data_IF_204341747176
#
_entry.id   IF_204341747176
#
_cell.length_a   1.000
_cell.length_b   1.000
_cell.length_c   1.000
_cell.angle_alpha   90.00
_cell.angle_beta   90.00
_cell.angle_gamma   90.00
#
_symmetry.space_group_name_H-M   'P 1'
#
loop_
_entity.id
_entity.type
_entity.pdbx_description
1 polymer ?
#
# COMPACT_ATOMS: atom_id res chain seq x y z
N UNK A 1 -12.62 -2.36 -18.79
CA UNK A 1 -12.81 -3.10 -17.44
C UNK A 1 -11.48 -4.13 -17.31
N UNK A 2 -10.98 -4.36 -15.77
CA UNK A 2 -10.22 -5.30 -15.93
C UNK A 2 -10.64 -5.72 -14.84
N UNK A 3 -9.98 -7.08 -14.37
CA UNK A 3 -9.97 -8.16 -13.37
C UNK A 3 -9.05 -8.20 -12.46
N UNK A 4 -9.11 -7.88 -11.28
CA UNK A 4 -8.07 -7.87 -10.28
C UNK A 4 -8.54 -9.39 -9.01
N UNK A 5 -8.05 -10.32 -9.03
CA UNK A 5 -7.74 -11.56 -7.83
C UNK A 5 -6.81 -11.28 -6.75
N UNK A 6 -7.21 -10.71 -5.70
CA UNK A 6 -6.42 -10.56 -4.73
C UNK A 6 -6.45 -11.15 -3.66
N UNK A 7 -5.54 -12.65 -3.32
CA UNK A 7 -5.64 -13.52 -2.32
C UNK A 7 -4.74 -12.81 -1.35
N UNK A 8 -4.87 -12.63 0.59
CA UNK A 8 -4.30 -12.99 1.27
C UNK A 8 -4.38 -14.25 2.28
N UNK A 9 -3.27 -14.77 2.64
CA UNK A 9 -3.01 -16.09 3.05
C UNK A 9 -2.34 -15.63 4.48
N UNK A 10 -2.68 -15.91 5.51
CA UNK A 10 -1.58 -15.92 6.62
C UNK A 10 -1.72 -17.33 7.16
N UNK A 11 -0.50 -17.38 7.55
CA UNK A 11 -0.17 -19.04 8.07
C UNK A 11 0.71 -18.92 9.37
N UNK A 12 0.86 -19.55 10.49
CA UNK A 12 1.90 -19.74 11.53
C UNK A 12 1.67 -21.40 12.55
N UNK A 13 2.21 -21.75 12.32
CA UNK A 13 2.34 -23.03 13.47
C UNK A 13 3.23 -22.23 14.98
N UNK A 14 3.72 -21.05 14.88
CA UNK A 14 4.35 -20.95 16.30
C UNK A 14 4.36 -19.35 17.05
N UNK A 15 3.18 -18.12 16.23
CA UNK A 15 2.74 -17.31 16.59
C UNK A 15 1.93 -17.78 18.01
N UNK A 16 0.90 -18.31 17.68
CA UNK A 16 -0.07 -18.79 18.83
C UNK A 16 -0.23 -20.18 19.20
N UNK A 17 -1.12 -20.41 20.23
CA UNK A 17 -1.30 -21.84 20.97
C UNK A 17 -1.92 -22.90 19.63
N UNK A 18 -2.24 -22.15 19.03
CA UNK A 18 -3.61 -22.75 17.92
C UNK A 18 -2.66 -22.68 16.61
N UNK A 19 -2.85 -23.79 15.82
CA UNK A 19 -1.78 -23.22 14.49
C UNK A 19 -3.29 -22.25 13.55
N UNK A 20 -2.89 -21.14 12.98
CA UNK A 20 -2.96 -20.05 12.19
C UNK A 20 -2.79 -20.64 10.52
N UNK A 21 -4.15 -20.77 9.98
CA UNK A 21 -4.12 -21.09 8.67
C UNK A 21 -5.93 -20.84 8.15
N UNK A 22 -5.20 -19.24 7.84
CA UNK A 22 -6.71 -18.73 6.78
C UNK A 22 -5.80 -18.63 5.55
N UNK A 23 -6.84 -18.28 4.62
CA UNK A 23 -7.02 -17.58 3.06
C UNK A 23 -8.33 -17.02 2.91
N UNK A 24 -8.39 -15.95 2.46
CA UNK A 24 -8.98 -15.10 1.64
C UNK A 24 -9.28 -14.67 0.47
N UNK A 25 -9.76 -15.09 -0.72
CA UNK A 25 -9.68 -14.36 -2.00
C UNK A 25 -11.01 -13.92 -2.22
N UNK A 26 -10.74 -12.62 -3.30
CA UNK A 26 -11.72 -11.67 -3.91
C UNK A 26 -11.70 -11.50 -4.89
N UNK A 27 -12.71 -11.05 -5.99
CA UNK A 27 -12.79 -11.06 -7.38
C UNK A 27 -13.16 -10.00 -7.51
N UNK A 28 -12.05 -8.59 -7.92
CA UNK A 28 -12.47 -6.96 -8.34
C UNK A 28 -12.27 -6.53 -9.47
N UNK A 29 -13.67 -6.34 -9.94
CA UNK A 29 -13.60 -5.18 -11.19
C UNK A 29 -13.06 -3.84 -11.43
N UNK A 30 -12.07 -3.49 -12.14
CA UNK A 30 -10.62 -2.09 -12.54
C UNK A 30 -11.42 -1.33 -13.24
N UNK A 31 -11.02 0.15 -13.00
CA UNK A 31 -11.00 0.71 -13.61
C UNK A 31 -10.37 1.96 -13.80
N UNK A 32 -9.70 2.53 -14.73
CA UNK A 32 -8.96 3.70 -14.17
C UNK A 32 -9.47 5.07 -13.41
N UNK A 33 -8.67 5.37 -12.46
CA UNK A 33 -7.40 5.53 -12.73
C UNK A 33 -6.70 3.83 -11.87
N UNK A 34 -5.67 3.62 -12.68
CA UNK A 34 -4.91 2.03 -11.88
C UNK A 34 -3.37 2.48 -12.41
N UNK A 35 -3.08 1.77 -11.37
CA UNK A 35 -1.33 1.78 -11.91
C UNK A 35 -0.94 0.27 -11.03
N UNK A 36 -0.84 -0.62 -12.27
CA UNK A 36 0.03 -1.43 -12.09
C UNK A 36 1.38 -1.56 -10.99
N UNK A 37 2.68 -2.88 -10.58
CA UNK A 37 2.99 -3.36 -9.81
C UNK A 37 4.58 -1.96 -10.45
N UNK A 38 4.91 -0.78 -9.81
CA UNK A 38 5.50 -0.01 -10.18
C UNK A 38 6.47 0.59 -8.79
N UNK A 39 7.41 1.55 -9.67
CA UNK A 39 8.60 1.68 -7.84
C UNK A 39 8.64 3.11 -7.81
N UNK A 40 9.10 3.68 -6.72
CA UNK A 40 8.90 5.09 -6.37
C UNK A 40 10.47 5.11 -5.13
N UNK A 41 10.64 6.49 -5.57
CA UNK A 41 11.89 7.03 -4.83
C UNK A 41 10.79 7.83 -2.99
N UNK A 42 10.77 7.32 -2.11
CA UNK A 42 10.47 8.13 -1.21
C UNK A 42 11.48 8.74 -0.65
N UNK A 43 11.22 10.10 -0.55
CA UNK A 43 12.62 11.07 -0.41
C UNK A 43 12.28 11.08 1.15
N UNK A 44 13.37 11.05 2.35
CA UNK A 44 13.46 11.52 3.48
C UNK A 44 13.84 12.89 3.96
N UNK A 45 13.68 13.93 2.49
CA UNK A 45 13.34 15.20 3.23
C UNK A 45 12.00 15.88 1.81
N UNK A 46 11.55 16.99 2.82
CA UNK A 46 10.14 17.23 2.19
C UNK A 46 9.17 17.04 2.89
N UNK A 47 8.26 17.25 2.19
CA UNK A 47 6.41 17.28 2.55
C UNK A 47 5.97 15.68 2.21
N UNK A 48 6.86 14.93 1.49
CA UNK A 48 6.02 13.15 1.11
C UNK A 48 5.82 13.44 -0.25
N UNK A 49 6.46 11.95 -0.43
CA UNK A 49 6.30 11.57 -1.96
C UNK A 49 4.83 10.72 -2.31
N UNK A 50 3.89 11.79 -2.85
CA UNK A 50 2.27 11.49 -3.45
C UNK A 50 2.68 10.55 -3.99
N UNK A 51 2.07 8.67 -3.79
CA UNK A 51 1.05 7.58 -4.36
C UNK A 51 0.36 7.49 -4.81
N UNK A 52 -1.17 8.19 -4.58
CA UNK A 52 -2.06 8.10 -4.58
C UNK A 52 -3.00 9.70 -4.63
N UNK A 53 -3.57 10.11 -6.03
CA UNK A 53 -3.64 11.90 -5.41
C UNK A 53 -4.78 11.82 -4.92
N UNK A 54 -6.17 12.48 -4.09
CA UNK A 54 -7.16 12.54 -3.75
C UNK A 54 -7.74 11.73 -4.74
N UNK A 55 -7.80 12.86 -5.95
CA UNK A 55 -8.96 12.69 -7.41
C UNK A 55 -8.62 11.07 -7.85
N UNK A 56 -7.46 10.77 -7.52
CA UNK A 56 -6.93 8.85 -8.24
C UNK A 56 -7.60 8.36 -7.01
N UNK A 57 -7.79 8.30 -5.76
CA UNK A 57 -8.62 7.65 -4.91
C UNK A 57 -10.18 7.19 -4.96
N UNK A 58 -10.50 8.14 -5.80
CA UNK A 58 -12.42 8.57 -6.03
C UNK A 58 -13.14 7.58 -6.91
N UNK A 59 -13.79 6.69 -7.33
CA UNK A 59 -14.47 6.49 -5.73
C UNK A 59 -13.70 5.75 -4.61
N UNK A 60 -13.10 4.24 -5.25
CA UNK A 60 -12.83 3.38 -3.66
C UNK A 60 -11.40 3.08 -4.49
N UNK A 61 -10.66 2.79 -3.89
CA UNK A 61 -9.20 2.20 -4.81
C UNK A 61 -8.41 0.93 -3.92
N UNK A 62 -8.11 -0.22 -4.06
CA UNK A 62 -7.21 -0.89 -3.28
C UNK A 62 -6.48 -0.33 -3.83
N UNK A 63 -5.36 -0.27 -2.44
CA UNK A 63 -3.76 -0.21 -2.82
C UNK A 63 -2.73 -1.31 -2.08
N UNK A 64 -1.66 -1.25 -3.16
CA UNK A 64 -0.50 -2.34 -2.13
C UNK A 64 0.51 -1.00 -2.54
N UNK A 65 1.11 -1.89 -1.07
CA UNK A 65 2.85 -1.27 -1.15
C UNK A 65 3.76 -2.01 -0.38
N UNK A 66 5.04 -1.83 -0.80
CA UNK A 66 5.82 -2.63 -0.35
C UNK A 66 7.29 -2.10 -0.14
N UNK A 67 8.02 -1.70 1.50
CA UNK A 67 9.47 -1.03 1.39
C UNK A 67 10.15 -2.14 1.01
N UNK A 68 11.08 -2.31 0.08
CA UNK A 68 12.21 -2.68 -0.70
C UNK A 68 13.21 -2.16 -0.29
N UNK A 69 13.41 -1.43 0.79
CA UNK A 69 14.49 -0.83 1.28
C UNK A 69 14.78 -2.18 2.17
N UNK A 70 16.47 -2.38 2.42
CA UNK A 70 16.33 -3.16 3.53
C UNK A 70 16.82 -3.14 4.94
N UNK A 71 17.02 -1.35 5.29
CA UNK A 71 17.54 -0.98 6.26
C UNK A 71 16.63 0.51 7.09
N UNK A 72 15.83 0.92 6.31
CA UNK A 72 15.43 2.31 6.46
C UNK A 72 13.28 1.99 6.28
N UNK A 73 12.76 2.39 6.87
CA UNK A 73 11.29 2.50 7.39
C UNK A 73 10.71 3.77 6.25
N UNK A 74 9.26 3.63 6.04
CA UNK A 74 8.69 4.57 5.67
C UNK A 74 7.70 4.66 6.48
N UNK A 75 7.45 5.90 6.80
CA UNK A 75 5.65 6.48 7.46
C UNK A 75 5.06 6.99 6.17
N UNK A 76 3.61 5.78 6.62
CA UNK A 76 2.57 5.97 5.77
C UNK A 76 1.70 6.88 6.12
N UNK A 77 1.13 7.99 5.42
CA UNK A 77 0.00 8.69 5.91
C UNK A 77 -0.66 9.61 4.56
N UNK A 78 -1.75 9.56 5.07
CA UNK A 78 -2.58 10.21 4.07
C UNK A 78 -1.91 11.66 3.37
N UNK A 79 -2.44 12.13 1.67
CA UNK A 79 -1.84 13.56 1.38
C UNK A 79 -2.16 14.66 2.11
N UNK A 80 -2.73 14.64 3.48
CA UNK A 80 -2.84 15.30 3.66
C UNK A 80 -1.90 15.64 5.33
N UNK A 81 -1.01 14.98 4.90
CA UNK A 81 -0.36 14.76 6.16
C UNK A 81 -0.44 13.57 7.54
N UNK A 82 -1.54 13.49 7.67
CA UNK A 82 -1.93 12.20 8.44
C UNK A 82 -1.62 10.81 8.58
N UNK A 83 -0.55 10.76 9.67
CA UNK A 83 -0.11 9.62 9.77
C UNK A 83 -0.40 8.69 10.28
N UNK A 84 -0.86 6.90 9.17
CA UNK A 84 -2.24 5.59 9.94
C UNK A 84 -0.69 4.74 10.20
N UNK A 85 -0.05 5.16 9.61
CA UNK A 85 1.25 3.37 9.65
C UNK A 85 2.12 4.12 8.98
N UNK A 86 3.64 2.66 9.13
CA UNK A 86 4.89 2.77 8.85
C UNK A 86 4.70 0.55 8.34
N UNK A 87 6.06 0.90 7.34
CA UNK A 87 6.36 0.09 6.61
C UNK A 87 7.96 -0.15 7.12
N UNK A 88 8.34 -0.88 8.07
CA UNK A 88 9.71 -1.39 8.08
C UNK A 88 10.43 -1.94 7.01
N UNK A 89 11.93 -2.07 6.84
CA UNK A 89 12.58 -3.09 5.67
C UNK A 89 11.70 -4.35 5.05
N UNK A 90 11.39 -4.42 4.41
CA UNK A 90 10.61 -5.74 3.61
C UNK A 90 9.29 -6.05 3.90
N UNK A 91 8.68 -4.93 4.71
CA UNK A 91 6.98 -5.21 5.05
C UNK A 91 6.23 -4.74 3.89
N UNK A 92 5.28 -5.11 3.61
CA UNK A 92 4.25 -4.81 2.56
C UNK A 92 2.35 -4.11 3.40
N UNK A 93 1.77 -4.15 2.77
CA UNK A 93 0.46 -3.43 3.05
C UNK A 93 -0.27 -4.34 1.62
N UNK A 94 -1.66 -4.22 2.04
CA UNK A 94 -2.60 -4.19 1.16
C UNK A 94 -3.88 -3.92 1.76
N UNK A 95 -4.66 -2.69 1.40
CA UNK A 95 -5.29 -2.07 2.29
C UNK A 95 -6.39 -1.62 0.56
N UNK A 96 -7.76 -1.37 1.76
CA UNK A 96 -8.74 -0.51 1.15
C UNK A 96 -8.63 0.96 1.44
N UNK A 97 -8.14 1.89 0.11
CA UNK A 97 -8.73 3.27 0.56
C UNK A 97 -10.04 4.57 0.48
N UNK A 98 -10.01 4.54 1.08
CA UNK A 98 -11.51 5.46 1.32
C UNK A 98 -11.44 6.50 -0.08
N UNK A 99 -12.61 6.75 -0.70
CA UNK A 99 -13.06 7.73 -1.32
C UNK A 99 -12.41 9.23 -0.84
N UNK A 100 -11.09 9.61 -2.07
CA UNK A 100 -11.18 11.00 -1.79
C UNK A 100 -10.13 11.60 -0.66
N UNK A 101 -8.97 10.28 -0.42
CA UNK A 101 -7.82 10.48 0.79
C UNK A 101 -6.67 9.56 -0.11
N UNK A 102 -5.94 10.76 -0.21
CA UNK A 102 -4.52 10.43 -1.46
C UNK A 102 -3.91 9.62 -0.03
N UNK A 103 -2.92 9.30 -0.86
CA UNK A 103 -1.81 8.61 -0.18
C UNK A 103 -0.43 8.83 -0.08
N UNK A 104 0.54 9.28 0.53
CA UNK A 104 1.95 9.84 0.85
C UNK A 104 2.57 9.08 1.39
N UNK A 105 3.71 8.89 0.98
CA UNK A 105 4.68 7.89 1.94
C UNK A 105 6.11 9.48 2.45
N UNK A 106 6.57 9.22 3.42
CA UNK A 106 7.70 9.70 3.71
C UNK A 106 8.71 8.91 4.44
N UNK A 107 10.52 8.99 3.44
CA UNK A 107 11.39 7.78 4.28
C UNK A 107 11.92 8.88 5.61
N UNK A 108 12.51 8.51 6.42
CA UNK A 108 13.38 8.83 7.69
C UNK A 108 14.52 9.26 7.49
N UNK A 109 15.55 8.04 7.38
CA UNK A 109 16.49 8.77 7.27
C UNK A 109 17.35 8.58 5.82
N UNK A 110 16.87 7.65 5.00
CA UNK A 110 17.35 7.76 3.55
C UNK A 110 15.80 7.81 2.79
N UNK A 111 16.64 8.05 1.64
CA UNK A 111 15.35 7.41 0.69
C UNK A 111 15.19 6.34 0.42
N UNK A 112 14.13 5.44 0.31
CA UNK A 112 13.40 4.20 0.13
C UNK A 112 13.00 4.51 -0.85
N UNK A 113 13.09 2.85 -1.65
CA UNK A 113 12.47 2.54 -2.56
C UNK A 113 11.31 2.02 -2.44
N UNK A 114 10.10 2.18 -2.74
CA UNK A 114 8.88 1.93 -2.37
C UNK A 114 7.99 1.06 -3.95
N UNK A 115 7.85 -0.57 -3.48
CA UNK A 115 6.92 -0.94 -4.69
C UNK A 115 5.79 -0.60 -4.28
N UNK A 116 4.97 0.04 -5.11
CA UNK A 116 3.18 -0.04 -5.40
C UNK A 116 2.73 -0.41 -6.64
N UNK A 117 1.33 -0.76 -6.24
CA UNK A 117 0.23 -0.60 -6.74
C UNK A 117 -1.14 -0.21 -6.52
N UNK A 118 -2.07 0.24 -7.20
CA UNK A 118 -3.69 0.86 -7.16
C UNK A 118 -5.04 0.40 -7.90
N UNK A 119 -5.65 -0.03 -7.65
CA UNK A 119 -7.21 -0.55 -8.75
C UNK A 119 -8.13 0.40 -8.38
N UNK A 120 -8.28 1.01 -8.93
CA UNK A 120 -9.80 1.50 -8.68
C UNK A 120 -10.74 0.78 -9.15
N UNK A 121 -11.83 0.65 -7.77
CA UNK A 121 -13.31 -0.72 -7.63
C UNK A 121 -14.28 0.78 -8.63
N UNK A 122 -14.83 -0.36 -9.75
CA UNK A 122 -15.59 -0.17 -11.14
C UNK A 122 -17.01 -0.26 -9.87
#
# INVERSE_FOLDING_TARGET
MATLKPTLTISSTDATSDNLDFSVTDTLTTVAPTVNLSRIDVLHTGSGTEIITAAAANPHTYFYAKNTDATNYVICRTAAGVEWGRLAPGEFMYMAVAATVGIEFLAVTATCIVEYGYWTKS
#
